data_IF_561385711380
#
_entry.id   IF_561385711380
#
_cell.length_a   1.000
_cell.length_b   1.000
_cell.length_c   1.000
_cell.angle_alpha   90.00
_cell.angle_beta   90.00
_cell.angle_gamma   90.00
#
_symmetry.space_group_name_H-M   'P 1'
#
loop_
_entity.id
_entity.type
_entity.pdbx_description
1 polymer ?
#
# COMPACT_ATOMS: atom_id res chain seq x y z
N UNK A 1 14.49 -8.12 6.48
CA UNK A 1 14.55 -6.65 6.64
C UNK A 1 14.00 -5.57 5.85
N UNK A 2 13.55 -4.60 6.73
CA UNK A 2 12.11 -3.11 6.41
C UNK A 2 13.03 -2.38 5.07
N UNK A 3 12.73 -2.32 3.84
CA UNK A 3 13.26 -1.31 3.20
C UNK A 3 11.87 -0.17 2.65
N UNK A 4 12.65 1.21 3.25
CA UNK A 4 12.10 1.86 2.85
C UNK A 4 11.82 2.84 1.65
N UNK A 5 11.26 2.84 0.77
CA UNK A 5 11.26 4.17 -0.36
C UNK A 5 9.87 5.54 -0.50
N UNK A 6 10.25 6.27 -0.65
CA UNK A 6 9.47 7.32 -0.77
C UNK A 6 9.47 7.49 -2.41
N UNK A 7 8.07 8.03 -2.51
CA UNK A 7 7.42 8.01 -3.86
C UNK A 7 6.17 9.20 -3.82
N UNK A 8 6.51 9.71 -4.97
CA UNK A 8 5.17 11.07 -4.94
C UNK A 8 4.46 10.18 -5.98
N UNK A 9 2.70 10.88 -5.54
CA UNK A 9 1.33 10.43 -6.66
C UNK A 9 1.71 11.86 -7.93
N UNK A 10 1.64 11.61 -8.55
CA UNK A 10 1.18 12.53 -9.85
C UNK A 10 0.22 12.51 -10.49
N UNK A 11 -0.69 13.71 -10.34
CA UNK A 11 -1.96 13.86 -11.24
C UNK A 11 -1.95 14.41 -12.11
N UNK A 12 -2.72 14.82 -13.48
CA UNK A 12 -2.51 15.66 -14.68
C UNK A 12 -3.75 16.88 -14.15
N UNK A 13 -4.71 16.54 -13.47
CA UNK A 13 -6.07 17.69 -13.60
C UNK A 13 -5.90 18.23 -11.79
N UNK A 14 -4.46 18.95 -11.01
CA UNK A 14 -4.81 18.91 -9.72
C UNK A 14 -5.54 20.40 -9.68
N UNK A 15 -6.60 19.73 -8.29
CA UNK A 15 -7.76 20.92 -7.91
C UNK A 15 -6.99 21.30 -6.92
N UNK A 16 -7.20 22.67 -6.78
CA UNK A 16 -6.75 23.32 -5.40
C UNK A 16 -7.09 22.96 -3.93
N UNK A 17 -8.18 22.13 -4.68
CA UNK A 17 -9.23 21.60 -3.28
C UNK A 17 -8.41 20.57 -2.94
N UNK A 18 -7.85 20.02 -3.45
CA UNK A 18 -7.45 18.72 -2.78
C UNK A 18 -6.79 18.57 -1.19
N UNK A 19 -7.35 17.96 -0.25
CA UNK A 19 -7.03 17.89 1.27
C UNK A 19 -5.91 16.69 1.80
N UNK A 20 -6.31 15.65 1.24
CA UNK A 20 -5.51 14.26 1.55
C UNK A 20 -6.06 13.21 0.39
N UNK A 21 -5.13 12.53 0.62
CA UNK A 21 -4.91 11.44 -0.47
C UNK A 21 -5.80 10.05 0.98
N UNK A 22 -6.05 9.29 0.17
CA UNK A 22 -7.08 7.79 0.76
C UNK A 22 -6.94 6.64 -0.23
N UNK A 23 -6.87 5.30 0.32
CA UNK A 23 -6.87 4.16 -0.22
C UNK A 23 -7.68 3.24 0.07
N UNK A 24 -8.57 2.87 -0.78
CA UNK A 24 -9.75 2.30 -1.02
C UNK A 24 -9.71 0.48 -0.75
N UNK A 25 -9.58 0.14 0.49
CA UNK A 25 -9.35 -1.47 0.60
C UNK A 25 -10.19 -2.13 0.14
N UNK A 26 -11.17 -2.19 0.04
CA UNK A 26 -12.34 -2.96 -1.16
C UNK A 26 -11.74 -2.95 -2.34
N UNK A 27 -10.94 -1.95 -3.01
CA UNK A 27 -10.22 -1.88 -4.39
C UNK A 27 -9.03 -2.52 -4.66
N UNK A 28 -8.56 -2.49 -3.68
CA UNK A 28 -7.30 -3.00 -3.44
C UNK A 28 -6.96 -4.77 -3.63
N UNK A 29 -5.93 -5.47 -4.32
CA UNK A 29 -5.64 -6.71 -4.48
C UNK A 29 -6.89 -7.58 -4.93
N UNK A 30 -7.74 -7.12 -5.82
CA UNK A 30 -8.78 -7.74 -5.93
C UNK A 30 -8.50 -9.05 -6.85
N UNK A 31 -8.90 -10.00 -6.48
CA UNK A 31 -8.71 -11.41 -6.99
C UNK A 31 -7.48 -12.00 -6.25
N UNK A 32 -6.57 -11.05 -5.46
CA UNK A 32 -5.76 -11.86 -4.75
C UNK A 32 -4.39 -12.53 -5.00
N UNK A 33 -4.04 -11.85 -6.26
CA UNK A 33 -3.17 -12.47 -6.86
C UNK A 33 -1.54 -11.61 -6.43
N UNK A 34 -1.69 -10.57 -5.30
CA UNK A 34 -0.27 -10.18 -4.70
C UNK A 34 -0.31 -10.75 -3.03
N UNK A 35 0.81 -11.78 -3.05
CA UNK A 35 0.73 -12.63 -2.13
C UNK A 35 2.25 -12.42 -1.56
N UNK A 36 2.38 -12.90 0.11
CA UNK A 36 3.13 -12.92 0.61
C UNK A 36 2.70 -14.23 1.65
N UNK A 37 4.13 -15.05 1.66
CA UNK A 37 4.09 -16.19 1.96
C UNK A 37 3.07 -17.01 1.89
N UNK A 38 2.27 -17.44 0.42
CA UNK A 38 1.14 -17.84 0.10
C UNK A 38 -0.23 -17.20 0.48
N UNK A 39 -0.10 -16.15 0.89
CA UNK A 39 -1.61 -15.56 1.07
C UNK A 39 -1.56 -14.10 0.64
N UNK A 40 -2.51 -14.31 0.43
CA UNK A 40 -3.07 -12.85 -0.29
C UNK A 40 -3.06 -11.39 0.63
N UNK A 41 -2.59 -10.53 -0.26
CA UNK A 41 -2.42 -9.29 0.50
C UNK A 41 -3.57 -8.61 0.53
N UNK A 42 -3.61 -8.04 2.05
CA UNK A 42 -5.20 -7.50 2.04
C UNK A 42 -4.75 -5.48 2.63
N UNK A 43 -5.41 -5.05 2.48
CA UNK A 43 -4.95 -3.58 3.33
C UNK A 43 -5.98 -3.06 4.23
N UNK A 44 -5.56 -2.08 4.99
CA UNK A 44 -6.51 -1.30 6.12
C UNK A 44 -5.72 -0.39 6.32
N UNK A 45 -6.38 0.64 7.00
CA UNK A 45 -6.17 1.69 7.71
C UNK A 45 -5.49 1.57 8.91
N UNK A 46 -3.88 2.45 9.24
CA UNK A 46 -4.21 2.22 11.06
C UNK A 46 -5.04 3.13 11.58
N UNK A 47 -5.39 2.83 12.39
CA UNK A 47 -6.72 3.59 12.87
C UNK A 47 -5.56 4.36 14.22
N UNK A 48 -4.36 3.72 14.52
CA UNK A 48 -3.86 4.85 15.47
C UNK A 48 -2.74 6.04 14.75
N UNK A 49 -2.56 5.87 13.53
CA UNK A 49 -1.78 6.91 12.89
C UNK A 49 -2.93 7.31 11.03
N UNK A 50 -3.59 8.01 11.50
CA UNK A 50 -4.62 8.50 10.29
C UNK A 50 -3.72 9.03 9.11
N UNK A 51 -3.81 8.48 7.89
CA UNK A 51 -2.96 8.74 6.75
C UNK A 51 -1.85 7.78 6.17
N UNK A 52 -2.35 6.41 7.73
CA UNK A 52 -1.11 5.30 7.35
C UNK A 52 -1.53 4.10 7.00
N UNK A 53 -1.52 3.25 6.31
CA UNK A 53 -2.26 1.75 5.66
C UNK A 53 -1.21 0.91 5.87
N UNK A 54 -1.73 -0.18 5.92
CA UNK A 54 -1.08 -1.57 6.74
C UNK A 54 -1.16 -2.46 5.49
N UNK A 55 -0.64 -3.32 4.69
CA UNK A 55 -0.64 -4.50 4.13
C UNK A 55 -0.44 -5.23 4.79
N UNK A 56 -1.17 -6.82 4.61
CA UNK A 56 -1.11 -7.40 5.49
C UNK A 56 -1.59 -8.95 5.20
N UNK A 57 -1.51 -10.05 5.58
CA UNK A 57 -1.55 -11.43 5.60
C UNK A 57 -2.41 -11.97 6.79
N UNK A 58 -3.09 -12.86 5.83
CA UNK A 58 -4.00 -13.69 7.49
C UNK A 58 -3.20 -14.84 7.57
N UNK A 59 -2.14 -15.46 8.27
CA UNK A 59 -1.63 -16.59 7.88
C UNK A 59 -2.52 -17.84 8.50
N UNK A 60 -1.81 -19.31 8.34
CA UNK A 60 -2.80 -20.51 8.57
C UNK A 60 -3.24 -20.43 9.94
N UNK A 61 -2.64 -19.68 11.31
CA UNK A 61 -3.26 -19.41 12.33
C UNK A 61 -4.74 -18.67 12.80
N UNK A 62 -4.61 -17.73 11.66
CA UNK A 62 -5.61 -16.72 12.23
C UNK A 62 -4.83 -15.15 12.47
N UNK A 63 -3.37 -15.12 12.37
CA UNK A 63 -2.62 -14.11 12.87
C UNK A 63 -2.20 -12.80 11.90
N UNK A 64 -2.61 -12.19 11.74
CA UNK A 64 -2.32 -11.02 11.20
C UNK A 64 -0.73 -10.52 10.80
N UNK A 65 -0.40 -10.31 9.92
CA UNK A 65 1.07 -10.54 9.46
C UNK A 65 1.51 -9.30 8.87
N UNK A 66 2.05 -8.08 9.55
CA UNK A 66 2.14 -7.31 8.45
C UNK A 66 3.56 -6.95 6.94
N UNK A 67 2.79 -6.74 6.03
CA UNK A 67 3.64 -7.28 5.12
C UNK A 67 4.26 -5.43 4.52
N UNK A 68 3.78 -4.45 4.35
CA UNK A 68 4.22 -3.44 4.03
C UNK A 68 3.48 -2.20 5.01
N UNK A 69 4.12 -0.89 4.99
CA UNK A 69 3.35 -0.08 5.11
C UNK A 69 3.12 1.50 3.97
N UNK A 70 2.09 1.77 4.07
CA UNK A 70 2.37 3.47 3.40
C UNK A 70 1.70 4.22 4.29
N UNK A 71 2.99 5.45 4.11
CA UNK A 71 2.10 6.93 4.81
C UNK A 71 2.46 7.65 3.90
N UNK A 72 1.05 8.50 3.67
CA UNK A 72 0.99 9.83 3.13
C UNK A 72 1.72 11.10 4.29
N UNK A 73 2.47 11.70 3.74
CA UNK A 73 3.03 12.90 3.89
C UNK A 73 2.07 13.88 4.63
N UNK A 74 2.13 14.52 5.85
CA UNK A 74 1.36 14.99 6.21
C UNK A 74 2.03 16.94 6.13
N UNK A 75 3.17 17.09 5.86
CA UNK A 75 3.53 18.13 4.87
C UNK A 75 3.71 18.52 3.33
N UNK A 76 3.88 17.30 2.78
CA UNK A 76 3.36 17.27 1.35
C UNK A 76 2.87 16.70 1.02
N UNK A 77 2.07 17.22 -0.18
CA UNK A 77 0.71 16.62 -0.15
C UNK A 77 0.92 16.00 -1.88
N UNK A 78 0.58 14.44 -1.56
CA UNK A 78 0.85 13.75 -2.92
C UNK A 78 2.28 12.65 -2.16
N UNK A 79 2.86 12.91 -1.33
CA UNK A 79 3.95 12.15 -0.81
C UNK A 79 3.25 10.80 -0.34
N UNK A 80 4.05 9.72 -0.23
CA UNK A 80 4.25 8.82 0.27
C UNK A 80 5.02 8.18 0.59
N UNK A 81 5.38 7.03 1.64
CA UNK A 81 6.30 6.51 1.68
C UNK A 81 6.07 5.19 2.15
N UNK A 82 6.66 4.49 1.28
CA UNK A 82 5.86 2.57 1.12
C UNK A 82 7.27 1.92 1.52
N UNK A 83 7.28 1.17 2.97
CA UNK A 83 8.32 0.30 3.89
C UNK A 83 7.39 -1.23 3.76
N UNK A 84 8.61 -1.82 2.59
CA UNK A 84 8.47 -3.41 3.27
C UNK A 84 9.28 -3.88 3.97
N UNK A 85 8.04 -4.73 4.88
CA UNK A 85 8.16 -5.41 5.86
C UNK A 85 8.74 -7.01 6.09
N UNK A 86 8.18 -7.65 5.01
CA UNK A 86 8.07 -8.90 4.58
C UNK A 86 8.09 -9.50 2.90
N UNK A 87 8.69 -10.40 2.54
CA UNK A 87 8.68 -10.61 1.17
C UNK A 87 7.50 -10.48 0.76
N UNK A 88 7.29 -10.32 -0.61
CA UNK A 88 6.27 -10.33 -1.65
C UNK A 88 6.87 -11.96 -2.20
N UNK A 89 5.69 -12.23 -2.65
CA UNK A 89 5.77 -13.81 -3.23
C UNK A 89 6.03 -13.16 -4.41
N UNK A 90 6.32 -14.12 -5.76
CA UNK A 90 6.47 -13.67 -7.17
C UNK A 90 6.29 -14.86 -7.96
N UNK A 91 5.62 -14.32 -9.05
CA UNK A 91 5.58 -15.33 -10.18
C UNK A 91 7.36 -16.43 -10.60
N UNK A 92 6.95 -17.30 -11.17
CA UNK A 92 8.42 -18.18 -12.04
C UNK A 92 8.56 -17.23 -12.96
N UNK A 93 9.83 -17.09 -12.91
CA UNK A 93 10.72 -16.70 -14.20
C UNK A 93 10.85 -14.73 -14.37
N UNK A 94 9.93 -14.53 -12.96
CA UNK A 94 9.96 -13.08 -12.59
C UNK A 94 10.92 -12.60 -11.73
N UNK A 95 11.60 -11.44 -11.98
CA UNK A 95 13.05 -10.98 -11.00
C UNK A 95 12.49 -10.39 -9.90
N UNK A 96 13.31 -10.06 -8.35
CA UNK A 96 12.49 -9.19 -7.89
C UNK A 96 12.26 -8.02 -7.85
N UNK A 97 12.51 -7.35 -9.10
CA UNK A 97 12.65 -5.87 -9.21
C UNK A 97 11.50 -5.14 -10.36
N UNK A 98 11.07 -6.68 -10.81
CA UNK A 98 9.64 -6.19 -11.48
C UNK A 98 8.26 -6.62 -10.98
N UNK A 99 8.31 -6.85 -10.02
CA UNK A 99 7.20 -7.57 -8.88
C UNK A 99 6.24 -5.75 -8.63
N UNK A 100 5.19 -5.84 -9.00
CA UNK A 100 4.73 -4.34 -9.02
C UNK A 100 2.79 -4.50 -8.80
N UNK A 101 2.82 -3.73 -8.19
CA UNK A 101 1.09 -4.16 -8.14
C UNK A 101 0.28 -2.67 -7.95
N UNK A 102 -1.17 -2.21 -8.38
CA UNK A 102 -1.70 -1.34 -7.81
C UNK A 102 -1.96 -0.58 -7.07
N UNK A 103 -2.14 0.62 -6.39
CA UNK A 103 -2.82 0.89 -4.87
C UNK A 103 -3.51 2.30 -5.44
N UNK A 104 -4.97 1.74 -5.23
CA UNK A 104 -6.81 2.42 -5.76
C UNK A 104 -6.68 3.94 -4.67
N UNK A 105 -5.62 4.38 -4.92
CA UNK A 105 -5.62 5.99 -4.26
C UNK A 105 -6.45 7.10 -5.16
N UNK A 106 -7.52 7.63 -4.41
CA UNK A 106 -8.35 8.68 -4.17
C UNK A 106 -7.49 9.85 -3.51
N UNK A 107 -7.87 10.84 -4.53
CA UNK A 107 -7.87 12.41 -3.90
C UNK A 107 -9.19 12.58 -2.76
N UNK A 108 -9.20 12.89 -1.39
CA UNK A 108 -9.85 14.04 -0.77
C UNK A 108 -10.32 15.42 -0.82
N UNK A 109 -11.08 15.80 -1.04
CA UNK A 109 -11.38 17.42 -1.26
C UNK A 109 -11.54 17.91 0.25
N UNK A 110 -11.21 19.11 0.57
CA UNK A 110 -11.71 19.81 1.76
C UNK A 110 -12.68 20.04 1.65
#
# INVERSE_FOLDING_TARGET
SAVSQTETITFTNQSDDVASFRIEPTEFNVGGALKSNGFAVEIKEDSANPGTYIGFITNGSGTEVPVFTIAFSASTLGEYTFTLLEALDHADGLDKNDLSFDLPVYAVDT
#
